data_IF_160190153335
#
_entry.id   IF_160190153335
#
_cell.length_a   1.000
_cell.length_b   1.000
_cell.length_c   1.000
_cell.angle_alpha   90.00
_cell.angle_beta   90.00
_cell.angle_gamma   90.00
#
_symmetry.space_group_name_H-M   'P 1'
#
loop_
_entity.id
_entity.type
_entity.pdbx_description
1 polymer ?
#
# COMPACT_ATOMS: atom_id res chain seq x y z
N UNK A 1 -2.40 11.81 15.66
CA UNK A 1 -2.90 10.86 14.82
C UNK A 1 -2.30 10.88 13.52
N UNK A 2 -2.72 12.24 12.63
CA UNK A 2 -2.09 12.24 11.52
C UNK A 2 -0.31 12.90 11.87
N UNK A 3 0.72 13.50 12.23
CA UNK A 3 1.56 13.43 12.61
C UNK A 3 2.35 11.95 12.54
N UNK A 4 2.15 11.20 13.46
CA UNK A 4 2.54 10.06 13.44
C UNK A 4 2.33 9.26 11.70
N UNK A 5 1.24 9.07 11.49
CA UNK A 5 1.68 8.84 9.96
C UNK A 5 2.04 8.92 9.07
N UNK A 6 2.41 10.61 9.17
CA UNK A 6 3.46 11.12 8.45
C UNK A 6 4.59 10.90 8.89
N UNK A 7 4.94 10.57 9.41
CA UNK A 7 6.58 9.91 10.10
C UNK A 7 6.73 8.70 10.12
N UNK A 8 5.90 7.91 10.10
CA UNK A 8 5.72 6.91 9.40
C UNK A 8 5.82 6.22 7.79
N UNK A 9 5.36 7.31 7.39
CA UNK A 9 5.21 7.26 5.72
C UNK A 9 6.86 7.71 5.78
N UNK A 10 7.47 8.69 6.20
CA UNK A 10 9.04 9.47 5.64
C UNK A 10 9.74 8.10 6.16
N UNK A 11 9.39 6.98 7.23
CA UNK A 11 10.37 6.46 7.63
C UNK A 11 10.19 4.93 6.79
N UNK A 12 9.42 4.39 6.00
CA UNK A 12 9.14 3.58 5.10
C UNK A 12 9.10 3.70 3.62
N UNK A 13 9.19 5.14 3.37
CA UNK A 13 9.35 5.40 2.22
C UNK A 13 11.33 5.54 2.25
N UNK A 14 12.16 5.94 3.06
CA UNK A 14 13.53 5.71 3.29
C UNK A 14 14.10 4.20 3.25
N UNK A 15 13.10 3.27 3.98
CA UNK A 15 13.56 2.02 3.90
C UNK A 15 13.29 1.37 2.74
N UNK A 16 11.91 1.85 2.09
CA UNK A 16 11.52 1.09 0.41
C UNK A 16 12.23 1.32 0.06
N UNK A 17 13.03 2.90 -0.44
CA UNK A 17 14.07 3.07 -1.59
C UNK A 17 15.32 2.52 -1.25
N UNK A 18 15.68 2.23 0.43
CA UNK A 18 17.04 1.33 0.55
C UNK A 18 17.00 -0.18 -0.15
N UNK A 19 15.45 -1.01 0.06
CA UNK A 19 15.42 -1.84 -0.35
C UNK A 19 15.37 -2.32 -1.54
N UNK A 20 15.10 -0.98 -2.28
CA UNK A 20 14.55 -1.10 -3.85
C UNK A 20 14.84 -0.40 -4.54
N UNK A 21 16.75 0.23 -4.54
CA UNK A 21 17.07 1.38 -4.94
C UNK A 21 16.77 1.66 -6.62
N UNK A 22 16.15 1.17 -7.28
CA UNK A 22 16.33 1.34 -8.86
C UNK A 22 14.75 1.47 -9.15
N UNK A 23 14.25 1.47 -7.84
CA UNK A 23 12.69 1.94 -8.53
C UNK A 23 12.50 2.93 -8.82
N UNK A 24 12.39 4.07 -9.01
CA UNK A 24 12.53 5.66 -9.52
C UNK A 24 11.30 5.71 -10.08
N UNK A 25 10.36 7.14 -10.00
CA UNK A 25 9.13 7.38 -10.32
C UNK A 25 8.29 7.04 -9.61
N UNK A 26 7.42 6.98 -10.29
CA UNK A 26 5.71 7.03 -9.55
C UNK A 26 5.12 6.18 -10.33
N UNK A 27 4.09 5.49 -9.48
CA UNK A 27 2.99 4.21 -9.95
C UNK A 27 1.56 4.38 -9.52
N UNK A 28 0.59 4.32 -10.21
CA UNK A 28 -0.82 4.38 -9.18
C UNK A 28 -0.90 2.82 -8.77
N UNK A 29 -1.13 3.06 -7.26
CA UNK A 29 -1.66 1.89 -6.46
C UNK A 29 -3.11 1.87 -6.36
N UNK A 30 -3.71 0.78 -6.56
CA UNK A 30 -5.22 0.63 -6.14
C UNK A 30 -5.19 0.44 -4.73
N UNK A 31 -6.21 1.12 -4.20
CA UNK A 31 -6.39 1.45 -3.14
C UNK A 31 -6.66 0.12 -2.12
N UNK A 32 -7.94 -0.84 -2.95
CA UNK A 32 -7.86 -2.25 -3.13
C UNK A 32 -7.31 -2.60 -4.00
N UNK A 33 -5.95 -3.74 -4.07
CA UNK A 33 -5.88 -4.76 -4.78
C UNK A 33 -6.51 -5.63 -5.95
N UNK A 34 -6.25 -5.44 -7.01
CA UNK A 34 -6.75 -6.32 -8.03
C UNK A 34 -7.55 -7.66 -7.49
N UNK A 35 -6.38 -8.11 -7.07
CA UNK A 35 -6.47 -9.96 -6.64
C UNK A 35 -7.17 -9.81 -5.15
N UNK A 36 -7.31 -9.05 -4.98
CA UNK A 36 -8.02 -8.50 -3.66
C UNK A 36 -9.42 -9.10 -3.29
N UNK A 37 -9.93 -8.46 -5.09
CA UNK A 37 -11.43 -8.07 -5.59
C UNK A 37 -11.62 -6.24 -5.95
N UNK A 38 -10.66 -6.09 -5.88
CA UNK A 38 -10.80 -4.43 -6.16
C UNK A 38 -11.17 -4.05 -7.79
N UNK A 39 -11.71 -3.42 -8.05
CA UNK A 39 -12.40 -3.17 -9.15
C UNK A 39 -11.63 -2.68 -10.13
N UNK A 40 -11.63 -2.80 -11.39
CA UNK A 40 -10.45 -2.11 -12.11
C UNK A 40 -10.27 -0.56 -12.54
N UNK A 41 -11.66 -0.43 -12.59
CA UNK A 41 -11.94 1.26 -12.37
C UNK A 41 -11.72 1.68 -10.66
N UNK A 42 -11.59 0.37 -9.73
CA UNK A 42 -11.59 1.43 -8.27
C UNK A 42 -10.31 2.64 -8.20
N UNK A 43 -10.42 3.24 -7.03
CA UNK A 43 -9.74 4.27 -6.59
C UNK A 43 -7.72 3.84 -6.68
N UNK A 44 -7.03 5.01 -7.56
CA UNK A 44 -6.28 4.84 -7.15
C UNK A 44 -5.29 5.91 -6.47
N UNK A 45 -3.65 5.72 -6.11
CA UNK A 45 -3.34 6.68 -5.44
C UNK A 45 -1.60 7.04 -6.09
N UNK A 46 -1.36 7.93 -6.78
CA UNK A 46 0.21 8.26 -7.46
C UNK A 46 1.37 8.03 -6.07
N UNK A 47 2.26 6.79 -6.05
CA UNK A 47 3.08 6.57 -5.18
C UNK A 47 4.24 6.56 -5.92
N UNK A 48 5.80 7.01 -4.86
CA UNK A 48 6.64 6.85 -5.22
C UNK A 48 6.86 5.28 -5.89
N UNK A 49 7.42 4.83 -6.34
CA UNK A 49 7.90 3.61 -7.01
C UNK A 49 8.10 2.11 -6.08
N UNK A 50 9.41 3.37 -5.34
CA UNK A 50 9.73 2.20 -3.99
C UNK A 50 8.39 1.49 -2.79
N UNK A 51 7.67 3.11 -2.82
CA UNK A 51 6.77 2.89 -1.86
C UNK A 51 5.89 1.82 -2.44
N UNK A 52 5.15 2.19 -3.43
CA UNK A 52 4.63 1.28 -4.32
C UNK A 52 4.66 -0.21 -3.94
N UNK A 53 5.77 -0.81 -4.21
CA UNK A 53 6.66 -2.01 -4.00
C UNK A 53 6.13 -2.68 -2.67
N UNK A 54 6.91 -1.43 -1.69
CA UNK A 54 6.76 -2.45 -0.17
C UNK A 54 5.50 -2.69 0.19
N UNK A 55 4.45 -1.20 -0.47
CA UNK A 55 3.12 -1.76 0.14
C UNK A 55 2.68 -2.75 -0.65
N UNK A 56 2.77 -3.29 -1.75
CA UNK A 56 2.35 -4.33 -2.63
C UNK A 56 3.26 -5.47 -1.56
N UNK A 57 4.32 -5.79 -1.76
CA UNK A 57 4.59 -6.89 -0.82
C UNK A 57 4.18 -7.21 0.65
N UNK A 58 3.71 -6.03 1.51
CA UNK A 58 2.78 -6.02 2.69
C UNK A 58 1.18 -6.66 2.42
N UNK A 59 0.68 -6.35 1.12
CA UNK A 59 -0.37 -6.94 1.39
C UNK A 59 -0.29 -8.17 0.71
N UNK A 60 0.95 -8.79 -0.01
CA UNK A 60 0.92 -10.24 -0.43
C UNK A 60 1.71 -11.12 0.97
N UNK A 61 1.72 -10.43 1.65
CA UNK A 61 2.28 -11.00 3.25
C UNK A 61 1.17 -11.70 3.78
N UNK A 62 0.41 -10.19 4.05
CA UNK A 62 -0.99 -10.49 4.64
C UNK A 62 -2.11 -11.20 4.18
N UNK A 63 -2.06 -11.02 2.85
CA UNK A 63 -2.66 -12.24 1.94
C UNK A 63 -1.92 -13.07 0.72
N UNK A 64 -1.45 -13.81 0.65
CA UNK A 64 -0.67 -14.22 -0.41
C UNK A 64 -1.72 -14.53 -1.35
N UNK A 65 -1.00 -14.99 -2.70
CA UNK A 65 -1.37 -15.33 -4.07
C UNK A 65 -1.63 -16.66 -3.81
N UNK A 66 -2.75 -17.77 -4.24
CA UNK A 66 -2.81 -19.31 -4.67
C UNK A 66 -3.75 -19.48 -3.04
N UNK A 67 -4.22 -18.58 -2.36
CA UNK A 67 -5.49 -19.25 -1.74
C UNK A 67 -6.59 -19.36 -2.24
N UNK A 68 -6.66 -20.23 -3.41
CA UNK A 68 -7.97 -20.27 -3.99
C UNK A 68 -8.93 -19.25 -3.44
N UNK A 69 -9.04 -18.56 -2.62
CA UNK A 69 -10.30 -17.37 -2.88
C UNK A 69 -9.94 -15.80 -2.39
N UNK A 70 -10.84 -15.27 -2.49
CA UNK A 70 -10.96 -13.85 -2.26
C UNK A 70 -11.12 -14.06 -0.79
N UNK A 71 -10.91 -12.70 -0.14
CA UNK A 71 -11.09 -12.41 1.63
C UNK A 71 -12.52 -11.93 1.30
N UNK A 72 -13.57 -12.01 2.37
CA UNK A 72 -14.42 -11.78 2.88
C UNK A 72 -14.52 -10.02 2.94
N UNK A 73 -15.28 -9.45 3.01
CA UNK A 73 -15.41 -8.09 3.61
C UNK A 73 -14.52 -7.18 4.97
N UNK A 74 -15.39 -8.42 5.45
CA UNK A 74 -14.13 -8.43 6.85
C UNK A 74 -13.08 -8.38 6.79
N UNK A 75 -12.39 -9.97 6.46
CA UNK A 75 -10.79 -9.94 5.87
C UNK A 75 -10.03 -8.92 5.18
N UNK A 76 -10.86 -8.23 4.26
CA UNK A 76 -10.37 -7.03 3.50
C UNK A 76 -10.23 -5.73 4.22
N UNK A 77 -11.22 -5.78 5.04
CA UNK A 77 -11.34 -4.72 5.76
C UNK A 77 -9.73 -4.76 6.62
N UNK A 78 -9.82 -5.73 7.62
CA UNK A 78 -8.55 -6.14 8.45
C UNK A 78 -7.11 -5.98 7.64
N UNK A 79 -7.44 -6.72 6.30
CA UNK A 79 -5.67 -6.49 5.47
C UNK A 79 -5.81 -5.48 5.41
N UNK A 80 -6.43 -4.07 5.10
CA UNK A 80 -6.20 -2.76 4.67
C UNK A 80 -6.18 -2.12 5.34
N UNK A 81 -6.22 -2.47 6.98
CA UNK A 81 -5.84 -1.48 8.52
C UNK A 81 -4.88 -2.17 8.66
N UNK A 82 -4.30 -2.72 8.66
CA UNK A 82 -3.22 -3.29 9.01
C UNK A 82 -2.22 -2.96 7.92
N UNK A 83 -2.25 -3.44 6.93
CA UNK A 83 -1.14 -2.59 5.56
C UNK A 83 -1.25 -0.72 5.59
N UNK A 84 -1.84 -0.56 5.75
CA UNK A 84 -2.27 1.16 5.96
C UNK A 84 -1.96 1.85 7.36
N UNK A 85 -1.96 1.09 8.27
CA UNK A 85 -1.40 1.55 9.63
C UNK A 85 0.06 1.86 8.83
N UNK A 86 0.84 0.04 8.62
CA UNK A 86 2.15 0.28 8.60
C UNK A 86 2.77 1.27 7.20
N UNK A 87 2.19 0.76 6.33
CA UNK A 87 2.49 1.64 5.13
C UNK A 87 1.57 2.97 4.50
N UNK A 88 1.38 4.08 5.14
CA UNK A 88 0.54 5.27 4.97
C UNK A 88 0.39 5.61 3.37
N UNK A 89 -0.64 5.60 2.66
CA UNK A 89 -0.80 6.19 1.20
C UNK A 89 -0.65 8.04 1.73
N UNK A 90 0.06 8.28 1.36
CA UNK A 90 0.80 9.94 1.63
C UNK A 90 -0.40 11.12 1.13
N UNK A 91 -1.14 10.81 -0.07
CA UNK A 91 -2.57 11.95 -0.09
C UNK A 91 -3.72 11.89 1.28
N UNK A 92 -3.64 10.63 1.91
CA UNK A 92 -5.01 10.52 3.25
C UNK A 92 -4.40 10.79 4.09
N UNK A 93 -3.05 11.13 4.55
CA UNK A 93 -2.21 12.03 5.39
C UNK A 93 -1.67 13.45 4.74
N UNK A 94 -2.18 14.28 4.11
CA UNK A 94 -1.69 15.13 3.23
C UNK A 94 -0.17 15.25 2.86
N UNK A 95 -0.33 14.36 2.67
CA UNK A 95 1.12 14.44 1.47
C UNK A 95 0.70 14.27 -0.08
N UNK A 96 1.12 15.19 -0.64
CA UNK A 96 1.03 14.90 -2.06
C UNK A 96 2.50 14.89 -2.96
N UNK A 97 2.56 13.57 -3.51
CA UNK A 97 3.73 13.29 -3.98
C UNK A 97 4.63 13.52 -4.87
#
# INVERSE_FOLDING_TARGET
MVVQARQAYQQRLKAARAAYPNSTGYENHHFIPLYLGGASSGQTYRLPTAHHKAVTQQFRRAWPYGQGRRPTPQELQKILLEVYSEYPIPQLIGITP
#
